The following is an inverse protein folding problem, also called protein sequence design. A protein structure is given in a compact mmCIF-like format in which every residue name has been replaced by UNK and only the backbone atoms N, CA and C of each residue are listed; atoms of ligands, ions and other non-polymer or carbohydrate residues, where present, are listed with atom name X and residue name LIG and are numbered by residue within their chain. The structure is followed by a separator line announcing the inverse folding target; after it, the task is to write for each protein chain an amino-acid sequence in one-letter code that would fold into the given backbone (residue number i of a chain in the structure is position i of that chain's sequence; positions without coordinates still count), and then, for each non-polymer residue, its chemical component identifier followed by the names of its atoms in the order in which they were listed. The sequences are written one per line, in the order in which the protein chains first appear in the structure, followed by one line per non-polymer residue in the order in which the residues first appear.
data_IF_216978535499
#
_entry.id   IF_216978535499
#
_cell.length_a   1.000
_cell.length_b   1.000
_cell.length_c   1.000
_cell.angle_alpha   90.00
_cell.angle_beta   90.00
_cell.angle_gamma   90.00
#
_symmetry.space_group_name_H-M   'P 1'
#
loop_
_entity.id
_entity.type
_entity.pdbx_description
1 polymer ?
#
# COMPACT_ATOMS: atom_id res chain seq x y z
N UNK A 1 14.06 -8.76 -16.28
CA UNK A 1 14.96 -9.87 -15.66
C UNK A 1 14.69 -9.45 -13.99
N UNK A 2 13.61 -9.57 -13.34
CA UNK A 2 12.53 -9.06 -12.15
C UNK A 2 12.88 -9.78 -10.86
N UNK A 3 13.96 -9.72 -9.75
CA UNK A 3 13.55 -10.70 -8.95
C UNK A 3 12.86 -9.93 -7.72
N UNK A 4 11.66 -10.36 -7.47
CA UNK A 4 11.35 -9.94 -6.30
C UNK A 4 11.75 -11.09 -4.52
N UNK A 5 12.50 -10.69 -4.05
CA UNK A 5 12.52 -11.04 -2.72
C UNK A 5 11.45 -10.66 -1.83
N UNK A 6 11.41 -12.09 -1.00
CA UNK A 6 9.93 -12.28 0.05
C UNK A 6 9.71 -11.17 0.29
N UNK A 7 10.41 -10.07 0.93
CA UNK A 7 10.52 -8.89 2.26
C UNK A 7 10.31 -7.12 1.26
N UNK A 8 10.00 -7.81 0.35
CA UNK A 8 9.94 -5.81 -0.67
C UNK A 8 9.25 -5.30 -0.77
N UNK A 9 8.79 -4.08 0.26
CA UNK A 9 7.85 -3.25 -0.61
C UNK A 9 8.85 -2.93 -2.31
N UNK A 10 7.57 -2.76 -2.83
CA UNK A 10 7.90 -2.57 -4.35
C UNK A 10 7.13 -0.99 -5.12
N UNK A 11 8.46 0.09 -5.38
CA UNK A 11 7.62 0.91 -5.41
C UNK A 11 7.75 1.27 -7.31
N UNK A 12 6.59 1.99 -7.46
CA UNK A 12 6.25 1.96 -9.03
C UNK A 12 6.34 3.78 -9.10
N UNK A 13 6.57 4.73 -10.12
CA UNK A 13 6.71 6.08 -10.32
C UNK A 13 6.02 5.76 -11.43
N UNK A 14 4.89 6.98 -11.94
CA UNK A 14 4.75 7.57 -13.00
C UNK A 14 3.91 8.58 -12.75
N UNK A 15 5.09 9.39 -13.43
CA UNK A 15 4.59 11.25 -13.41
C UNK A 15 4.86 11.53 -11.54
N UNK A 16 3.49 12.13 -11.47
CA UNK A 16 3.37 12.49 -10.24
C UNK A 16 2.68 11.44 -8.87
N UNK A 17 2.32 10.23 -9.52
CA UNK A 17 2.12 9.29 -8.23
C UNK A 17 2.59 8.08 -8.21
N UNK A 18 2.98 7.71 -6.89
CA UNK A 18 3.39 6.45 -6.59
C UNK A 18 2.43 5.33 -5.78
N UNK A 19 3.20 4.25 -6.51
CA UNK A 19 2.44 3.28 -6.03
C UNK A 19 3.37 2.01 -5.16
N UNK A 20 3.06 1.83 -3.76
CA UNK A 20 3.79 0.47 -3.20
C UNK A 20 2.95 -0.74 -3.26
N UNK A 21 3.61 -1.84 -3.19
CA UNK A 21 2.78 -2.91 -2.92
C UNK A 21 3.66 -3.66 -1.60
N UNK A 22 2.71 -4.26 -0.99
CA UNK A 22 3.52 -5.53 0.40
C UNK A 22 2.45 -6.53 0.58
N UNK A 23 3.47 -7.36 1.06
CA UNK A 23 2.58 -8.83 1.05
C UNK A 23 2.31 -8.84 2.39
N UNK A 24 0.75 -9.84 2.18
CA UNK A 24 0.30 -9.82 3.08
C UNK A 24 0.10 -11.23 3.57
N UNK A 25 0.74 -11.66 3.99
CA UNK A 25 0.37 -13.78 4.61
C UNK A 25 -0.94 -13.96 4.80
N UNK A 26 -1.67 -13.16 5.39
CA UNK A 26 -3.31 -13.37 5.67
C UNK A 26 -4.21 -12.97 4.91
N UNK A 27 -3.95 -12.37 3.62
CA UNK A 27 -4.45 -11.96 2.91
C UNK A 27 -4.86 -12.84 1.30
N UNK A 28 -5.95 -12.96 1.66
CA UNK A 28 -6.94 -13.58 0.19
C UNK A 28 -7.00 -13.17 -1.05
N UNK A 29 -7.38 -11.27 -0.99
CA UNK A 29 -7.75 -10.39 -1.81
C UNK A 29 -6.40 -9.60 -1.78
N UNK A 30 -6.14 -8.97 -3.37
CA UNK A 30 -5.66 -7.42 -3.23
C UNK A 30 -6.37 -6.11 -2.14
N UNK A 31 -5.76 -6.12 -1.52
CA UNK A 31 -6.50 -5.17 -0.81
C UNK A 31 -5.78 -3.78 -0.84
N UNK A 32 -6.67 -2.62 -1.59
CA UNK A 32 -6.45 -1.07 -1.68
C UNK A 32 -6.48 -0.30 -0.26
N UNK A 33 -5.17 0.22 0.34
CA UNK A 33 -5.37 1.13 1.54
C UNK A 33 -5.45 2.51 1.56
N UNK A 34 -6.67 2.45 2.27
CA UNK A 34 -7.12 4.21 2.02
C UNK A 34 -6.34 4.92 2.96
N UNK A 35 -6.38 4.66 4.50
CA UNK A 35 -5.80 5.36 4.75
C UNK A 35 -3.96 4.60 5.42
N UNK A 36 -2.88 5.60 6.15
CA UNK A 36 -2.08 5.25 6.94
C UNK A 36 -2.52 5.67 8.14
N UNK A 37 -1.82 5.02 9.38
CA UNK A 37 -1.66 5.48 11.02
C UNK A 37 -0.60 5.81 11.22
N UNK A 38 -0.53 7.45 12.35
CA UNK A 38 0.74 7.80 12.52
C UNK A 38 1.59 6.60 13.78
N UNK A 39 1.58 5.84 13.58
CA UNK A 39 1.96 4.68 14.60
C UNK A 39 2.59 2.98 13.80
N UNK A 40 3.83 3.52 14.85
CA UNK A 40 4.53 2.01 14.69
C UNK A 40 4.89 1.11 15.89
N UNK A 41 3.96 0.34 15.69
CA UNK A 41 4.03 -0.56 16.75
C UNK A 41 4.24 -1.92 15.96
N UNK A 42 5.62 -2.88 16.16
CA UNK A 42 5.59 -3.83 15.21
C UNK A 42 5.93 -4.73 16.05
N UNK A 43 4.77 -5.89 15.25
CA UNK A 43 5.13 -7.33 16.05
C UNK A 43 6.37 -8.35 15.91
N UNK A 44 6.70 -7.90 15.20
CA UNK A 44 8.20 -8.73 15.35
C UNK A 44 9.45 -7.44 14.72
N UNK A 45 10.97 -7.99 15.17
CA UNK A 45 11.59 -6.44 14.85
C UNK A 45 11.58 -6.72 12.74
N UNK A 46 12.08 -5.42 12.33
CA UNK A 46 11.98 -5.56 11.14
C UNK A 46 14.09 -6.08 10.72
N UNK A 47 14.26 -6.09 9.43
CA UNK A 47 15.51 -6.67 9.12
C UNK A 47 16.63 -5.70 9.34
N UNK A 48 16.98 -4.57 10.13
CA UNK A 48 17.48 -4.23 10.64
C UNK A 48 17.59 -4.47 12.51
N UNK A 49 16.50 -5.73 12.89
CA UNK A 49 16.46 -5.44 14.34
C UNK A 49 15.29 -4.51 14.78
N UNK A 50 15.11 -3.32 14.05
CA UNK A 50 14.31 -2.54 14.77
C UNK A 50 12.93 -2.75 14.94
N UNK A 51 11.98 -2.85 16.37
CA UNK A 51 11.14 -3.12 17.07
C UNK A 51 10.13 -2.10 17.59
N UNK A 52 10.03 -1.23 17.67
CA UNK A 52 9.07 -0.09 17.89
C UNK A 52 8.10 -0.81 18.23
N UNK A 53 7.62 0.17 19.58
CA UNK A 53 6.04 -0.20 20.08
C UNK A 53 5.77 1.28 21.07
N UNK A 54 4.30 1.27 20.58
CA UNK A 54 3.43 2.70 20.32
C UNK A 54 4.25 3.89 20.12
N UNK A 55 5.06 4.20 19.41
CA UNK A 55 6.00 5.38 18.83
C UNK A 55 5.68 5.97 17.50
N UNK A 56 5.12 7.42 17.83
CA UNK A 56 4.55 7.82 16.16
C UNK A 56 5.61 7.37 15.01
N UNK A 57 5.39 7.31 13.85
CA UNK A 57 5.87 7.23 12.62
C UNK A 57 6.74 8.64 12.37
N UNK A 58 6.12 9.74 12.75
CA UNK A 58 6.29 11.30 12.38
C UNK A 58 5.88 11.68 13.80
N UNK A 59 7.30 12.09 14.34
CA UNK A 59 6.68 12.90 16.03
C UNK A 59 6.15 14.35 15.71
N UNK A 60 6.60 14.84 14.52
CA UNK A 60 6.01 16.46 14.43
C UNK A 60 4.59 16.21 13.94
N UNK A 61 3.37 15.25 13.25
CA UNK A 61 2.16 14.93 13.04
C UNK A 61 1.60 15.05 14.61
N UNK A 62 1.65 14.94 15.62
CA UNK A 62 1.07 15.08 16.76
C UNK A 62 1.20 13.46 17.27
N UNK A 63 -0.23 12.88 17.86
CA UNK A 63 -0.79 11.72 18.59
C UNK A 63 -0.52 10.73 17.34
N UNK A 64 -0.19 9.48 17.32
CA UNK A 64 0.17 8.09 17.09
C UNK A 64 -1.11 7.82 15.96
N UNK A 65 -2.91 7.90 16.65
CA UNK A 65 -4.02 7.62 16.72
C UNK A 65 -3.98 9.16 15.08
N UNK A 66 -3.17 9.85 14.71
CA UNK A 66 -3.37 10.62 13.50
C UNK A 66 -3.15 9.55 12.09
N UNK A 67 -4.14 9.95 11.34
CA UNK A 67 -4.30 9.54 9.97
C UNK A 67 -3.59 10.41 8.82
N UNK A 68 -3.32 9.28 7.87
CA UNK A 68 -3.06 10.27 6.25
C UNK A 68 -4.18 9.51 5.41
N UNK A 69 -4.47 9.78 4.60
CA UNK A 69 -5.29 9.61 3.66
C UNK A 69 -5.07 9.71 2.22
N UNK A 70 -4.76 8.83 1.02
CA UNK A 70 -4.48 8.94 -0.47
C UNK A 70 -5.17 9.93 -0.83
N UNK A 71 -5.37 10.88 -1.68
CA UNK A 71 -5.85 11.53 -2.35
C UNK A 71 -6.88 11.10 -3.86
N UNK A 72 -5.93 9.84 -3.70
CA UNK A 72 -6.90 8.67 -5.26
C UNK A 72 -8.23 8.05 -4.40
N UNK A 73 -9.12 8.72 -5.85
CA UNK A 73 -10.20 7.67 -5.17
C UNK A 73 -10.91 6.68 -5.06
N UNK A 74 -10.55 5.95 -4.20
CA UNK A 74 -10.54 4.30 -3.71
C UNK A 74 -11.74 3.62 -4.29
N UNK A 75 -12.97 3.70 -4.19
CA UNK A 75 -13.36 3.51 -4.29
C UNK A 75 -14.08 3.25 -6.07
N UNK A 76 -13.21 4.05 -6.75
CA UNK A 76 -13.58 4.61 -8.25
C UNK A 76 -12.40 3.52 -8.98
N UNK A 77 -11.71 3.31 -8.58
CA UNK A 77 -10.06 2.52 -8.38
C UNK A 77 -10.52 1.03 -8.26
N UNK A 78 -11.57 0.70 -7.08
CA UNK A 78 -12.16 -0.25 -7.38
C UNK A 78 -13.37 -1.25 -8.38
N UNK A 79 -14.50 0.50 -8.29
CA UNK A 79 -14.79 -0.25 -9.49
C UNK A 79 -14.33 0.08 -11.22
N UNK A 80 -13.12 0.49 -11.32
CA UNK A 80 -12.74 0.52 -12.60
C UNK A 80 -12.01 -0.87 -12.86
N UNK A 81 -11.42 -1.36 -11.72
CA UNK A 81 -10.76 -2.43 -11.64
C UNK A 81 -11.47 -4.02 -11.45
N UNK A 82 -12.78 -3.70 -11.16
CA UNK A 82 -13.97 -4.71 -11.09
C UNK A 82 -14.10 -4.38 -12.67
N UNK A 83 -14.34 -3.69 -13.50
CA UNK A 83 -14.84 -4.03 -15.13
C UNK A 83 -13.75 -4.72 -15.85
N UNK A 84 -12.07 -4.47 -15.47
CA UNK A 84 -11.43 -5.26 -15.81
C UNK A 84 -11.33 -6.79 -15.52
N UNK A 85 -12.42 -7.34 -14.57
CA UNK A 85 -12.99 -9.05 -14.31
C UNK A 85 -11.94 -8.90 -12.58
N UNK A 86 -11.41 -7.72 -11.74
CA UNK A 86 -11.16 -8.24 -10.44
C UNK A 86 -12.28 -7.79 -9.29
N UNK A 87 -13.66 -7.49 -9.58
CA UNK A 87 -14.32 -7.66 -8.86
C UNK A 87 -14.58 -8.58 -7.72
N UNK A 88 -14.64 -10.01 -7.74
CA UNK A 88 -14.25 -10.52 -6.35
C UNK A 88 -13.27 -10.18 -5.98
N UNK A 89 -12.07 -9.59 -6.29
CA UNK A 89 -10.25 -10.31 -6.25
C UNK A 89 -9.63 -8.83 -5.48
N UNK A 90 -10.57 -7.79 -5.70
CA UNK A 90 -9.99 -6.34 -4.79
C UNK A 90 -11.42 -5.94 -3.89
N UNK A 91 -10.35 -5.84 -2.99
CA UNK A 91 -10.83 -4.97 -1.68
C UNK A 91 -10.71 -3.70 -1.15
N UNK A 92 -11.20 -2.64 -0.68
CA UNK A 92 -10.50 -2.06 0.05
C UNK A 92 -10.69 -2.34 1.64
N UNK A 93 -9.27 -1.22 1.76
CA UNK A 93 -8.90 -1.40 3.20
C UNK A 93 -8.81 -0.40 4.36
N UNK A 94 -9.25 -0.36 5.67
CA UNK A 94 -9.00 1.19 6.05
C UNK A 94 -8.07 0.67 7.68
N UNK A 95 -7.21 0.52 7.14
CA UNK A 95 -5.79 -0.44 8.49
C UNK A 95 -4.53 -1.32 7.46
N UNK A 96 -3.86 -0.31 6.92
CA UNK A 96 -2.24 -0.69 6.83
C UNK A 96 -1.64 -1.56 7.82
N UNK A 97 -2.00 -2.21 8.75
CA UNK A 97 -1.45 -2.41 9.76
C UNK A 97 -0.21 -1.32 10.77
N UNK A 98 0.47 -1.90 11.42
CA UNK A 98 1.51 -1.19 12.31
C UNK A 98 2.96 -1.73 12.44
N UNK A 99 3.03 -2.45 11.10
CA UNK A 99 4.24 -3.01 10.51
C UNK A 99 5.14 -2.09 9.69
N UNK A 100 6.20 -2.58 9.09
CA UNK A 100 6.96 -1.46 7.93
C UNK A 100 5.79 -1.25 6.68
N UNK A 101 4.27 -1.96 6.06
CA UNK A 101 3.90 -1.17 5.22
C UNK A 101 3.63 -0.26 5.76
N UNK A 102 2.52 0.19 6.78
CA UNK A 102 1.82 1.62 7.56
C UNK A 102 2.95 2.32 7.39
N UNK A 103 4.38 1.96 8.02
CA UNK A 103 5.09 3.17 8.03
C UNK A 103 6.03 3.60 7.05
N UNK A 104 6.09 2.70 5.92
CA UNK A 104 6.41 3.70 4.53
C UNK A 104 5.10 4.13 3.79
N UNK A 105 4.01 3.41 4.24
CA UNK A 105 2.93 4.52 3.50
C UNK A 105 2.88 6.18 3.97
N UNK A 106 2.67 6.31 5.37
CA UNK A 106 2.63 6.97 5.93
C UNK A 106 3.69 8.00 5.51
N UNK A 107 4.62 7.85 5.71
CA UNK A 107 5.86 8.40 5.18
C UNK A 107 5.86 9.40 3.66
N UNK A 108 4.87 8.04 2.62
CA UNK A 108 4.95 8.35 1.87
C UNK A 108 3.61 9.13 1.23
N UNK A 109 2.81 9.12 1.72
CA UNK A 109 1.39 10.15 2.05
C UNK A 109 2.05 11.13 2.32
N UNK A 110 2.41 11.67 3.44
CA UNK A 110 3.22 12.82 3.88
C UNK A 110 3.96 13.69 2.60
N UNK A 111 4.39 13.08 2.22
CA UNK A 111 5.38 13.50 1.24
C UNK A 111 4.80 13.90 -0.15
N UNK A 112 3.85 13.10 -0.34
CA UNK A 112 2.37 13.72 -1.19
C UNK A 112 1.77 14.63 -0.77
N UNK A 113 1.49 15.06 -0.03
CA UNK A 113 0.76 15.69 0.94
C UNK A 113 1.30 16.95 0.06
N UNK A 114 2.58 17.13 0.80
CA UNK A 114 3.92 18.30 0.91
C UNK A 114 4.53 18.42 -0.34
N UNK A 115 4.28 17.93 -1.82
CA UNK A 115 4.64 17.98 -2.56
C UNK A 115 3.41 17.96 -4.16
N UNK A 116 2.61 17.85 -3.50
CA UNK A 116 1.41 17.82 -4.39
C UNK A 116 1.62 16.35 -5.82
N UNK A 117 1.99 15.33 -5.07
CA UNK A 117 1.77 13.89 -5.87
C UNK A 117 1.11 12.91 -5.08
N UNK A 118 0.37 11.85 -5.60
CA UNK A 118 0.02 11.24 -5.00
C UNK A 118 0.39 9.76 -4.34
N UNK A 119 -0.06 8.90 -3.23
CA UNK A 119 0.79 7.89 -3.02
C UNK A 119 -0.52 6.73 -2.60
N UNK A 120 -0.40 5.34 -3.25
CA UNK A 120 -1.38 4.36 -3.21
C UNK A 120 -0.46 3.42 -2.47
N UNK A 121 -0.87 2.90 -1.54
CA UNK A 121 -0.33 1.18 -0.97
C UNK A 121 -1.65 0.23 -1.46
N UNK A 122 -1.00 -1.11 -1.81
CA UNK A 122 -1.67 -2.14 -2.11
C UNK A 122 -1.18 -3.53 -0.94
N UNK A 123 -2.01 -3.82 -0.16
CA UNK A 123 -1.51 -5.22 0.34
C UNK A 123 -1.72 -6.23 -0.92
N UNK A 124 -0.89 -7.38 -1.35
CA UNK A 124 -1.26 -8.43 -1.96
C UNK A 124 -0.67 -9.85 -1.51
N UNK A 125 -1.50 -10.72 -1.83
CA UNK A 125 -1.31 -11.98 -1.00
C UNK A 125 0.30 -12.90 -1.24
N UNK A 126 0.37 -14.00 -0.84
CA UNK A 126 1.26 -14.43 -0.35
C UNK A 126 1.30 -15.89 -2.31
N UNK A 127 2.11 -15.61 -3.56
CA UNK A 127 2.57 -16.70 -4.18
C UNK A 127 1.56 -18.03 -4.17
N UNK A 128 1.71 -18.16 -3.32
CA UNK A 128 0.38 -19.49 -2.89
C UNK A 128 -0.99 -19.87 -3.12
N UNK A 129 -1.37 -18.22 -2.62
CA UNK A 129 -2.41 -17.69 -2.71
C UNK A 129 -2.88 -17.23 -3.85
N UNK A 130 -2.25 -16.22 -4.53
CA UNK A 130 -2.55 -15.63 -5.57
C UNK A 130 -0.88 -15.56 -6.32
N UNK A 131 -1.12 -17.01 -7.85
CA UNK A 131 0.18 -16.62 -8.31
C UNK A 131 0.84 -15.71 -8.96
N UNK A 132 2.22 -15.81 -9.18
CA UNK A 132 3.03 -14.08 -9.55
C UNK A 132 2.80 -14.13 -11.12
N UNK A 133 2.06 -14.66 -11.97
CA UNK A 133 1.61 -14.25 -13.19
C UNK A 133 0.21 -13.40 -12.87
N UNK A 134 -0.56 -13.88 -12.65
CA UNK A 134 -1.94 -13.21 -11.78
C UNK A 134 -1.77 -11.94 -11.11
N UNK A 135 -0.68 -12.27 -10.08
CA UNK A 135 -0.66 -10.48 -9.54
C UNK A 135 0.56 -9.54 -10.31
N UNK A 136 1.14 -10.09 -11.20
CA UNK A 136 1.92 -9.29 -12.25
C UNK A 136 0.78 -8.59 -13.35
N UNK A 137 -0.30 -9.80 -13.84
CA UNK A 137 -1.23 -8.90 -14.53
C UNK A 137 -2.12 -8.05 -13.68
N UNK A 138 -2.21 -8.07 -13.09
CA UNK A 138 -3.34 -7.06 -11.39
C UNK A 138 -2.48 -5.92 -11.65
N UNK A 139 -1.01 -6.18 -11.46
CA UNK A 139 -0.38 -4.59 -11.21
C UNK A 139 -0.30 -3.95 -12.21
N UNK A 140 -0.48 -4.62 -13.43
CA UNK A 140 -0.37 -3.56 -14.53
C UNK A 140 -1.30 -3.34 -15.20
N UNK A 141 -2.79 -3.91 -14.42
CA UNK A 141 -3.93 -2.99 -14.86
C UNK A 141 -4.29 -2.21 -13.84
N UNK A 142 -3.51 -2.29 -12.49
CA UNK A 142 -3.98 -1.11 -11.09
C UNK A 142 -3.17 0.12 -12.17
N UNK A 143 -2.04 -0.06 -12.43
CA UNK A 143 -0.99 1.23 -12.97
C UNK A 143 -1.85 1.45 -14.06
N UNK A 144 -2.13 1.07 -15.27
CA UNK A 144 -3.50 2.07 -16.26
C UNK A 144 -4.71 2.34 -15.40
N UNK A 145 -4.96 1.97 -14.87
CA UNK A 145 -6.41 3.00 -13.96
C UNK A 145 -5.89 3.97 -13.58
N UNK A 146 -4.96 3.48 -12.21
CA UNK A 146 -4.51 4.87 -11.60
C UNK A 146 -4.00 5.75 -12.56
N UNK A 147 -2.94 5.26 -13.77
CA UNK A 147 -3.00 6.35 -15.02
C UNK A 147 -4.22 7.09 -15.45
N UNK A 148 -5.42 6.71 -15.63
CA UNK A 148 -6.76 7.65 -16.19
C UNK A 148 -7.46 8.55 -15.44
N UNK A 149 -6.91 8.13 -13.64
CA UNK A 149 -7.80 8.76 -13.01
C UNK A 149 -6.82 10.24 -12.54
N UNK A 150 -7.21 11.04 -13.18
CA UNK A 150 -6.92 12.91 -12.57
C UNK A 150 -7.55 12.92 -11.38
#
# INVERSE_FOLDING_TARGET
DWSISLSCICLFTKGKKKLHLGVNSGATHFAIESPAINEATFCCPDEMGWKPQKVPVIPSDGDISKTRRTTLPVNKLKLALAEKGYQDKVITSNDAGRFVCNYVYYHSLRFAEQNGTTSLFVHVPLFTTIDEKTQMEFVASLLDVISLLA
#
